data_IF_780769684813
#
_entry.id   IF_780769684813
#
_cell.length_a   1.000
_cell.length_b   1.000
_cell.length_c   1.000
_cell.angle_alpha   90.00
_cell.angle_beta   90.00
_cell.angle_gamma   90.00
#
_symmetry.space_group_name_H-M   'P 1'
#
loop_
_entity.id
_entity.type
_entity.pdbx_description
1 polymer ?
#
# COMPACT_ATOMS: atom_id res chain seq x y z
N UNK A 1 -29.75 -16.39 -23.62
CA UNK A 1 -28.28 -17.52 -23.86
C UNK A 1 -27.29 -16.52 -23.38
N UNK A 2 -26.68 -16.29 -21.99
CA UNK A 2 -25.95 -15.92 -21.72
C UNK A 2 -24.52 -16.30 -21.91
N UNK A 3 -23.77 -16.28 -22.60
CA UNK A 3 -22.59 -16.34 -23.05
C UNK A 3 -21.41 -16.10 -21.76
N UNK A 4 -20.76 -16.80 -21.09
CA UNK A 4 -19.96 -16.43 -19.82
C UNK A 4 -18.81 -16.24 -20.46
N UNK A 5 -18.16 -15.70 -20.61
CA UNK A 5 -16.49 -15.47 -21.15
C UNK A 5 -16.19 -16.11 -20.18
N UNK A 6 -15.78 -16.94 -20.29
CA UNK A 6 -14.53 -17.61 -19.29
C UNK A 6 -13.44 -17.38 -19.81
N UNK A 7 -12.73 -16.31 -19.35
CA UNK A 7 -11.62 -15.89 -20.37
C UNK A 7 -9.98 -16.89 -19.60
N UNK A 8 -9.89 -17.30 -20.23
CA UNK A 8 -8.70 -18.39 -19.70
C UNK A 8 -7.44 -17.57 -19.53
N UNK A 9 -7.51 -16.48 -18.71
CA UNK A 9 -5.97 -16.46 -18.33
C UNK A 9 -4.76 -17.59 -18.18
N UNK A 10 -4.27 -16.59 -19.32
CA UNK A 10 -3.24 -18.13 -19.53
C UNK A 10 -2.10 -18.01 -18.21
N UNK A 11 -1.23 -18.80 -17.96
CA UNK A 11 -0.41 -19.38 -16.83
C UNK A 11 0.85 -17.80 -16.74
N UNK A 12 1.16 -17.89 -17.86
CA UNK A 12 1.81 -16.46 -17.64
C UNK A 12 1.22 -15.66 -16.92
N UNK A 13 0.20 -15.20 -17.40
CA UNK A 13 -0.75 -13.73 -16.85
C UNK A 13 -0.71 -14.04 -15.85
N UNK A 14 -1.05 -14.85 -14.78
CA UNK A 14 -1.76 -15.46 -13.68
C UNK A 14 -0.34 -15.79 -12.88
N UNK A 15 0.48 -16.06 -13.46
CA UNK A 15 2.17 -16.41 -12.36
C UNK A 15 2.37 -14.03 -12.45
N UNK A 16 2.41 -13.31 -13.44
CA UNK A 16 2.65 -12.33 -12.85
C UNK A 16 1.75 -11.71 -12.00
N UNK A 17 -0.24 -11.85 -11.65
CA UNK A 17 -0.88 -11.27 -10.83
C UNK A 17 -1.00 -11.91 -9.31
N UNK A 18 -0.05 -12.94 -8.96
CA UNK A 18 -0.31 -13.44 -7.87
C UNK A 18 0.46 -12.51 -6.82
N UNK A 19 1.83 -12.39 -7.11
CA UNK A 19 3.03 -11.57 -6.06
C UNK A 19 1.51 -10.02 -5.78
N UNK A 20 1.20 -9.36 -6.53
CA UNK A 20 0.61 -8.43 -5.78
C UNK A 20 -0.48 -8.47 -4.95
N UNK A 21 -1.15 -9.38 -5.73
CA UNK A 21 -2.73 -10.26 -5.16
C UNK A 21 -2.26 -10.46 -3.26
N UNK A 22 -0.61 -11.56 -3.49
CA UNK A 22 -0.60 -11.81 -1.85
C UNK A 22 0.54 -10.45 -1.28
N UNK A 23 0.82 -9.57 -2.15
CA UNK A 23 0.92 -8.13 -1.00
C UNK A 23 -0.38 -7.46 -0.88
N UNK A 24 -1.33 -7.73 -1.43
CA UNK A 24 -2.86 -6.74 -1.05
C UNK A 24 -2.99 -7.90 0.19
N UNK A 25 -3.34 -9.41 0.18
CA UNK A 25 -3.89 -10.01 1.50
C UNK A 25 -2.77 -9.85 2.55
N UNK A 26 -1.58 -9.92 2.44
CA UNK A 26 -0.78 -9.70 3.57
C UNK A 26 -0.91 -8.41 4.34
N UNK A 27 -1.10 -6.99 3.37
CA UNK A 27 -1.26 -5.96 4.07
C UNK A 27 -2.79 -5.59 4.79
N UNK A 28 -3.62 -6.62 4.41
CA UNK A 28 -5.15 -6.61 4.42
C UNK A 28 -5.06 -7.13 6.26
N UNK A 29 -3.80 -8.29 6.89
CA UNK A 29 -3.76 -8.69 7.59
C UNK A 29 -2.83 -7.77 8.42
N UNK A 30 -1.84 -7.06 7.92
CA UNK A 30 -1.43 -6.26 8.77
C UNK A 30 -2.25 -5.02 9.34
N UNK A 31 -3.10 -4.50 8.33
CA UNK A 31 -3.93 -3.56 8.31
C UNK A 31 -5.04 -3.91 9.86
N UNK A 32 -5.39 -5.07 9.47
CA UNK A 32 -6.68 -5.51 10.38
C UNK A 32 -6.01 -5.56 11.65
N UNK A 33 -4.57 -6.10 12.14
CA UNK A 33 -4.01 -6.18 13.38
C UNK A 33 -3.62 -4.16 13.61
N UNK A 34 -3.02 -3.53 13.13
CA UNK A 34 -3.05 -2.50 13.29
C UNK A 34 -4.53 -1.47 13.65
N UNK A 35 -5.46 -1.87 13.03
CA UNK A 35 -6.73 -1.37 13.35
C UNK A 35 -7.03 -1.36 14.07
N UNK A 36 -7.16 -2.96 14.94
CA UNK A 36 -7.79 -3.21 16.14
C UNK A 36 -8.99 -3.80 16.68
N UNK A 37 -9.59 -2.97 17.49
CA UNK A 37 -11.28 -3.17 17.57
C UNK A 37 -11.99 -2.71 16.81
N UNK A 38 -11.32 -1.34 15.93
CA UNK A 38 -11.90 -0.15 14.84
C UNK A 38 -12.23 -1.23 13.65
N UNK A 39 -13.58 -1.56 13.33
CA UNK A 39 -13.76 -2.18 11.84
C UNK A 39 -14.03 -1.40 10.61
N UNK A 40 -12.84 -0.29 11.35
CA UNK A 40 -12.81 0.91 9.67
C UNK A 40 -11.41 1.10 8.91
N UNK A 41 -11.29 0.55 7.79
CA UNK A 41 -9.88 1.17 7.43
C UNK A 41 -9.91 2.56 6.22
N UNK A 42 -9.34 3.38 6.32
CA UNK A 42 -9.19 4.48 4.76
C UNK A 42 -8.10 3.93 4.18
N UNK A 43 -7.80 4.49 3.45
CA UNK A 43 -6.80 4.17 1.86
C UNK A 43 -6.88 5.62 1.59
N UNK A 44 -5.40 5.89 1.16
CA UNK A 44 -5.15 6.76 -0.10
C UNK A 44 -4.79 6.04 -1.55
N UNK A 45 -5.27 5.93 -2.50
CA UNK A 45 -5.08 5.70 -3.68
C UNK A 45 -4.54 6.86 -5.00
N UNK A 46 -3.46 6.37 -5.66
CA UNK A 46 -3.73 7.39 -7.00
C UNK A 46 -4.70 7.88 -7.25
N UNK A 47 -4.72 8.93 -8.25
CA UNK A 47 -6.09 8.94 -8.75
C UNK A 47 -6.61 8.72 -10.15
N UNK A 48 -7.41 8.97 -10.87
CA UNK A 48 -7.58 8.03 -12.28
C UNK A 48 -6.73 8.54 -13.48
N UNK A 49 -5.66 9.34 -13.27
CA UNK A 49 -4.88 9.42 -13.86
C UNK A 49 -3.19 8.66 -14.11
N UNK A 50 -3.56 8.22 -13.10
CA UNK A 50 -2.35 6.93 -13.42
C UNK A 50 -2.92 5.82 -13.24
N UNK A 51 -3.90 5.50 -13.77
CA UNK A 51 -4.29 4.22 -14.22
C UNK A 51 -5.76 3.83 -13.25
N UNK A 52 -6.38 2.82 -13.57
CA UNK A 52 -7.23 1.89 -12.66
C UNK A 52 -6.65 1.07 -11.51
N UNK A 53 -7.42 1.02 -10.36
CA UNK A 53 -6.79 0.26 -9.05
C UNK A 53 -5.81 -0.37 -9.31
N UNK A 54 -4.89 -0.80 -8.38
CA UNK A 54 -3.92 -1.74 -8.57
C UNK A 54 -4.13 -2.82 -8.07
N UNK A 55 -3.71 -4.18 -8.36
CA UNK A 55 -4.31 -5.36 -8.50
C UNK A 55 -3.74 -5.57 -6.52
N UNK A 56 -3.15 -5.06 -6.31
CA UNK A 56 -2.63 -5.19 -4.73
C UNK A 56 -4.02 -4.16 -3.74
N UNK A 57 -4.19 -3.56 -4.10
CA UNK A 57 -5.43 -2.37 -3.63
C UNK A 57 -6.73 -3.62 -3.84
N UNK A 58 -7.05 -3.82 -5.51
CA UNK A 58 -8.17 -4.81 -5.46
C UNK A 58 -8.09 -5.95 -4.06
N UNK A 59 -6.89 -6.65 -4.15
CA UNK A 59 -6.93 -7.97 -3.09
C UNK A 59 -7.03 -7.52 -1.63
N UNK A 60 -6.20 -6.39 -1.35
CA UNK A 60 -6.65 -5.41 -0.32
C UNK A 60 -8.23 -5.59 0.10
N UNK A 61 -8.55 -4.51 -0.38
CA UNK A 61 -10.57 -4.35 -0.63
C UNK A 61 -11.23 -5.55 -0.37
N UNK A 62 -10.78 -6.58 -1.25
CA UNK A 62 -11.14 -7.71 -0.87
C UNK A 62 -11.35 -8.70 0.13
N UNK A 63 -9.58 -8.94 1.02
CA UNK A 63 -9.67 -9.38 1.53
C UNK A 63 -9.97 -8.49 3.42
N UNK A 64 -9.72 -7.55 3.15
CA UNK A 64 -10.52 -6.31 4.29
C UNK A 64 -11.89 -7.14 4.34
N UNK A 65 -13.01 -6.97 3.15
CA UNK A 65 -14.31 -6.71 3.34
C UNK A 65 -14.94 -8.23 4.02
N UNK A 66 -13.73 -9.36 3.66
CA UNK A 66 -13.86 -11.05 4.30
C UNK A 66 -13.91 -10.56 5.54
N UNK A 67 -12.79 -10.57 6.43
CA UNK A 67 -12.64 -9.97 7.62
C UNK A 67 -13.32 -9.01 7.82
N UNK A 68 -14.70 -8.25 7.30
CA UNK A 68 -15.36 -8.17 8.14
C UNK A 68 -15.09 -6.16 8.20
N UNK A 69 -14.61 -6.10 7.81
CA UNK A 69 -13.61 -4.57 7.65
C UNK A 69 -14.56 -3.32 6.71
N UNK A 70 -14.86 -2.27 6.99
CA UNK A 70 -14.91 -1.58 6.06
C UNK A 70 -13.40 -0.37 5.46
N UNK A 71 -13.92 -0.21 3.90
CA UNK A 71 -12.48 0.37 3.84
C UNK A 71 -13.27 2.07 2.91
N UNK A 72 -12.52 2.77 3.44
CA UNK A 72 -13.13 4.04 3.10
C UNK A 72 -11.73 4.53 2.22
N UNK A 73 -12.26 5.32 1.12
CA UNK A 73 -11.54 6.19 0.42
C UNK A 73 -11.33 7.68 1.24
N UNK A 74 -9.78 7.97 1.52
CA UNK A 74 -10.02 8.95 2.16
C UNK A 74 -9.51 10.05 0.92
N UNK A 75 -8.89 9.77 0.27
CA UNK A 75 -8.16 10.10 -0.62
C UNK A 75 -7.82 9.76 -1.83
N UNK A 76 -8.13 10.53 -2.96
CA UNK A 76 -7.60 10.11 -4.21
C UNK A 76 -6.65 10.93 -4.57
N UNK A 77 -5.44 10.68 -4.81
CA UNK A 77 -4.04 11.53 -4.50
C UNK A 77 -3.69 12.05 -6.21
N UNK A 78 -3.36 13.12 -6.56
CA UNK A 78 -3.02 13.16 -8.01
C UNK A 78 -1.04 13.24 -7.65
N UNK A 79 -0.72 12.50 -7.76
CA UNK A 79 1.24 12.31 -8.02
C UNK A 79 1.98 12.98 -8.59
N UNK A 80 1.14 14.12 -9.74
CA UNK A 80 2.15 14.61 -10.35
C UNK A 80 2.49 13.61 -11.54
N UNK A 81 2.91 15.12 -12.74
CA UNK A 81 3.60 14.19 -13.91
C UNK A 81 4.91 13.39 -14.02
N UNK A 82 5.23 12.15 -14.22
CA UNK A 82 6.50 11.41 -13.83
C UNK A 82 7.39 12.10 -14.74
N UNK A 83 7.06 13.08 -15.98
CA UNK A 83 7.80 13.82 -16.65
C UNK A 83 8.31 14.78 -16.74
N UNK A 84 7.40 15.95 -15.53
CA UNK A 84 7.53 17.11 -15.47
C UNK A 84 8.28 16.93 -13.85
N UNK A 85 8.46 16.20 -12.81
CA UNK A 85 8.51 16.44 -11.52
C UNK A 85 8.19 14.75 -11.00
N UNK A 86 9.50 14.88 -9.85
CA UNK A 86 9.49 13.50 -8.86
C UNK A 86 7.59 13.38 -8.37
N UNK A 87 6.90 12.50 -9.11
CA UNK A 87 5.76 11.67 -8.54
C UNK A 87 5.70 11.14 -7.27
N UNK A 88 4.82 12.00 -6.29
CA UNK A 88 4.79 10.81 -4.87
C UNK A 88 3.32 11.34 -4.42
N UNK A 89 3.17 11.11 -2.95
CA UNK A 89 2.15 11.87 -2.49
C UNK A 89 2.19 13.22 -1.72
N UNK A 90 1.76 14.01 -1.98
CA UNK A 90 2.10 15.41 -1.40
C UNK A 90 1.91 15.63 0.33
N UNK A 91 2.30 16.06 0.97
CA UNK A 91 1.74 16.42 2.36
C UNK A 91 1.21 17.29 2.46
N UNK A 92 -0.01 17.79 1.86
CA UNK A 92 -1.29 18.08 2.21
C UNK A 92 -2.43 17.16 1.74
N UNK A 93 -2.17 16.75 0.69
CA UNK A 93 -2.57 15.52 0.32
C UNK A 93 -2.43 13.87 1.56
N UNK A 94 -1.96 13.84 2.12
CA UNK A 94 -1.57 12.87 3.08
C UNK A 94 -1.94 14.02 4.69
N UNK A 95 -1.84 14.56 4.69
CA UNK A 95 -2.59 15.35 6.24
C UNK A 95 -4.27 15.43 5.82
N UNK A 96 -4.76 16.02 4.81
CA UNK A 96 -6.54 15.76 4.74
C UNK A 96 -6.42 14.35 4.83
N UNK A 97 -5.90 13.06 4.00
CA UNK A 97 -6.31 12.20 4.36
C UNK A 97 -6.25 11.62 5.45
N UNK A 98 -5.44 11.97 6.11
CA UNK A 98 -5.49 11.75 7.81
C UNK A 98 -6.08 12.22 8.88
N UNK A 99 -6.91 13.84 8.38
CA UNK A 99 -7.84 14.15 9.19
C UNK A 99 -8.96 13.76 8.72
N UNK A 100 -9.18 13.14 7.86
CA UNK A 100 -10.45 12.58 7.36
C UNK A 100 -10.84 11.42 7.90
N UNK A 101 -9.51 10.73 8.59
CA UNK A 101 -9.43 9.21 9.33
C UNK A 101 -9.05 9.37 10.41
N UNK A 102 -9.70 10.32 11.18
CA UNK A 102 -9.26 10.42 11.95
C UNK A 102 -10.28 9.15 13.20
N UNK A 103 -11.28 8.78 12.96
CA UNK A 103 -12.03 7.51 13.59
C UNK A 103 -11.27 5.81 13.19
N UNK A 104 -10.55 5.81 11.84
CA UNK A 104 -10.25 4.89 11.30
C UNK A 104 -9.45 4.32 12.23
N UNK A 105 -9.46 2.79 12.33
CA UNK A 105 -8.78 1.91 12.80
C UNK A 105 -6.90 2.07 12.04
N UNK A 106 -6.92 2.30 10.93
CA UNK A 106 -5.73 2.32 10.41
C UNK A 106 -5.97 2.90 9.00
N UNK A 107 -4.75 3.56 8.23
CA UNK A 107 -4.42 4.03 6.75
C UNK A 107 -3.67 3.49 6.16
N UNK A 108 -4.18 3.17 4.93
CA UNK A 108 -3.08 2.20 4.04
C UNK A 108 -3.20 3.17 2.81
N UNK A 109 -1.75 3.80 2.68
CA UNK A 109 -1.32 4.28 1.39
C UNK A 109 -1.14 3.52 0.34
N UNK A 110 -1.68 3.43 -0.84
CA UNK A 110 -1.46 2.77 -2.14
C UNK A 110 -0.83 4.19 -2.77
N UNK A 111 -0.91 5.22 -2.52
CA UNK A 111 -0.09 6.79 -3.09
C UNK A 111 1.43 6.53 -2.91
N UNK A 112 2.28 5.22 -2.04
CA UNK A 112 3.52 5.45 -1.70
C UNK A 112 3.70 6.53 -0.59
N UNK A 113 4.95 6.86 -0.32
CA UNK A 113 5.28 7.56 1.27
C UNK A 113 5.10 8.90 1.07
N UNK A 114 4.08 9.51 1.76
CA UNK A 114 3.98 11.02 1.45
C UNK A 114 5.70 11.54 1.62
N UNK A 115 5.38 13.03 0.56
CA UNK A 115 6.98 13.78 1.15
C UNK A 115 6.89 14.77 1.84
N UNK A 116 7.29 14.73 2.79
CA UNK A 116 7.28 15.87 4.00
C UNK A 116 8.41 16.77 3.89
N UNK A 117 8.00 18.10 4.38
CA UNK A 117 8.93 18.96 4.55
C UNK A 117 8.96 18.63 5.95
N UNK A 118 10.32 19.13 6.78
CA UNK A 118 10.27 19.37 7.63
C UNK A 118 9.47 19.79 8.96
N UNK A 119 8.84 21.37 8.31
CA UNK A 119 7.77 21.98 9.31
C UNK A 119 6.32 20.86 9.19
N UNK A 120 6.03 20.10 8.14
CA UNK A 120 4.88 19.01 8.04
C UNK A 120 5.23 17.97 9.03
N UNK A 121 6.20 17.67 8.72
CA UNK A 121 6.57 16.08 9.99
C UNK A 121 6.26 16.26 11.64
N UNK A 122 6.65 18.32 11.85
CA UNK A 122 5.93 18.01 13.19
C UNK A 122 4.67 18.49 13.58
N UNK A 123 3.73 18.65 12.74
CA UNK A 123 2.66 18.59 12.92
C UNK A 123 1.94 16.83 12.52
N UNK A 124 2.90 15.87 12.46
CA UNK A 124 2.56 14.34 12.66
C UNK A 124 2.70 13.71 13.87
N UNK A 125 2.97 14.16 14.86
CA UNK A 125 4.00 13.21 16.12
C UNK A 125 2.99 12.30 16.04
N UNK A 126 4.03 11.31 16.79
CA UNK A 126 3.13 9.98 17.10
C UNK A 126 2.13 9.86 17.83
N UNK A 127 1.06 9.19 17.28
CA UNK A 127 -0.34 9.11 18.16
C UNK A 127 -1.17 10.01 17.86
N UNK A 128 -0.61 10.98 17.44
CA UNK A 128 -1.81 12.16 16.57
C UNK A 128 -2.97 11.68 15.39
N UNK A 129 -3.02 10.55 15.12
CA UNK A 129 -3.32 9.81 13.62
C UNK A 129 -3.32 8.24 13.97
N UNK A 130 -4.35 7.71 13.23
CA UNK A 130 -4.25 6.54 13.02
C UNK A 130 -3.38 5.52 13.04
N UNK A 131 -2.51 4.55 13.05
CA UNK A 131 -1.76 3.49 12.27
C UNK A 131 -1.51 3.81 10.93
N UNK A 132 -0.41 4.19 10.24
CA UNK A 132 -0.29 3.94 8.74
C UNK A 132 0.65 3.62 8.21
N UNK A 133 0.05 2.60 7.21
CA UNK A 133 0.78 1.18 6.46
C UNK A 133 1.17 2.07 5.20
N UNK A 134 2.70 1.67 4.79
CA UNK A 134 2.07 2.12 3.08
C UNK A 134 2.73 1.05 2.50
N UNK A 135 2.25 1.51 0.78
CA UNK A 135 3.08 -0.01 -0.12
C UNK A 135 4.17 1.69 -0.99
N UNK A 136 5.62 0.68 -1.15
CA UNK A 136 6.62 1.63 -1.44
C UNK A 136 7.37 0.74 -2.16
N UNK A 137 6.48 -0.12 -3.52
CA UNK A 137 6.81 -0.79 -4.43
C UNK A 137 6.68 -0.26 -5.85
N UNK A 138 7.75 -0.55 -6.83
CA UNK A 138 7.78 -0.48 -7.89
C UNK A 138 6.64 -1.04 -8.91
N UNK A 139 6.21 -1.93 -8.62
CA UNK A 139 5.12 -2.41 -9.17
C UNK A 139 3.26 -1.44 -9.11
N UNK A 140 3.45 -0.59 -8.49
CA UNK A 140 2.79 0.93 -8.00
C UNK A 140 2.76 1.72 -9.35
N UNK A 141 3.61 1.52 -9.94
CA UNK A 141 3.47 2.81 -11.09
C UNK A 141 3.79 4.26 -10.32
N UNK A 142 4.59 4.19 -9.00
CA UNK A 142 4.96 5.11 -8.40
C UNK A 142 6.58 5.68 -8.97
N UNK A 143 6.82 4.56 -9.54
CA UNK A 143 8.11 5.34 -10.36
C UNK A 143 9.20 4.86 -9.41
N UNK A 144 10.96 4.44 -10.06
CA UNK A 144 12.11 3.88 -9.53
C UNK A 144 12.73 5.20 -8.51
N UNK A 145 11.69 6.26 -8.21
CA UNK A 145 12.64 7.12 -7.18
C UNK A 145 12.39 7.34 -5.84
N UNK A 146 10.87 7.40 -5.65
CA UNK A 146 10.28 8.31 -4.53
C UNK A 146 10.11 6.90 -3.71
N UNK A 147 9.09 6.02 -4.26
CA UNK A 147 8.09 4.91 -3.15
C UNK A 147 9.32 3.66 -2.51
N UNK A 148 10.44 4.11 -3.30
CA UNK A 148 11.84 3.02 -2.89
C UNK A 148 12.79 3.53 -2.12
N UNK A 149 12.67 5.13 -1.87
CA UNK A 149 13.46 5.69 -1.09
C UNK A 149 13.63 4.85 0.63
N UNK A 150 14.54 4.34 1.00
CA UNK A 150 14.81 3.52 2.29
C UNK A 150 15.32 4.58 3.33
N UNK A 151 15.98 5.44 3.19
CA UNK A 151 16.21 6.61 4.04
C UNK A 151 14.83 7.60 4.76
N UNK A 152 13.95 8.01 3.30
CA UNK A 152 12.97 8.84 3.39
C UNK A 152 12.11 7.16 4.27
N UNK A 153 11.90 6.49 3.92
CA UNK A 153 11.44 5.46 4.98
C UNK A 153 11.02 4.98 6.26
N UNK A 154 12.64 5.02 6.28
CA UNK A 154 13.42 5.34 7.87
C UNK A 154 13.49 6.26 8.51
N UNK A 155 13.40 7.27 7.84
CA UNK A 155 12.82 8.63 8.96
C UNK A 155 11.69 8.62 9.04
N UNK A 156 10.79 8.03 8.53
CA UNK A 156 9.13 8.47 8.59
C UNK A 156 9.20 7.21 9.65
N UNK A 157 9.29 5.98 9.49
CA UNK A 157 9.42 5.15 10.47
C UNK A 157 9.70 5.55 11.81
N UNK A 158 10.92 6.23 12.44
CA UNK A 158 11.79 6.46 13.04
C UNK A 158 10.70 7.48 14.29
N UNK A 159 10.09 8.59 12.90
CA UNK A 159 9.60 9.65 13.53
C UNK A 159 7.99 9.44 13.87
N UNK A 160 7.71 7.71 13.74
CA UNK A 160 6.43 7.36 13.95
C UNK A 160 4.79 8.13 13.60
N UNK A 161 5.40 8.48 12.13
CA UNK A 161 4.52 8.94 10.94
C UNK A 161 3.52 8.21 10.05
N UNK A 162 4.88 6.89 9.83
CA UNK A 162 4.35 5.50 9.45
C UNK A 162 4.32 5.08 10.64
N UNK A 163 3.86 3.59 10.99
CA UNK A 163 4.01 2.35 11.17
C UNK A 163 4.70 1.29 10.83
N UNK A 164 4.07 1.29 9.10
CA UNK A 164 5.16 0.48 8.72
C UNK A 164 4.88 0.54 7.12
N UNK A 165 6.05 -0.09 6.49
CA UNK A 165 6.25 -0.33 5.25
C UNK A 165 6.28 -1.31 4.32
N UNK A 166 5.77 -1.65 3.29
CA UNK A 166 5.97 -2.98 1.94
C UNK A 166 6.69 -2.30 1.44
N UNK A 167 7.88 -2.53 0.77
CA UNK A 167 9.30 -2.63 -0.15
C UNK A 167 9.64 -3.72 -1.39
N UNK A 168 10.19 -3.57 -1.97
CA UNK A 168 10.29 -4.31 -3.24
C UNK A 168 11.37 -5.48 -2.05
N UNK A 169 11.50 -6.38 -2.67
CA UNK A 169 12.80 -7.34 -1.86
C UNK A 169 13.49 -7.29 -3.13
N UNK A 170 14.72 -7.43 -2.51
CA UNK A 170 16.06 -7.58 -2.84
C UNK A 170 15.92 -8.95 -4.54
N UNK A 171 15.45 -9.97 -4.26
CA UNK A 171 15.22 -11.22 -5.28
C UNK A 171 14.14 -11.20 -5.58
N UNK A 172 13.86 -10.32 -6.70
CA UNK A 172 13.38 -11.16 -7.65
C UNK A 172 13.76 -12.66 -8.46
N UNK A 173 13.44 -13.58 -7.48
CA UNK A 173 13.40 -15.14 -7.97
C UNK A 173 12.60 -15.19 -8.83
N UNK A 174 13.00 -15.93 -9.86
CA UNK A 174 12.34 -17.09 -10.61
C UNK A 174 11.12 -17.43 -10.34
N UNK A 175 9.98 -17.31 -11.36
CA UNK A 175 8.55 -17.45 -11.07
C UNK A 175 8.46 -19.08 -10.77
N UNK A 176 8.84 -19.84 -9.69
CA UNK A 176 8.42 -20.81 -9.31
C UNK A 176 6.62 -20.89 -8.81
N UNK A 177 6.44 -21.87 -9.18
CA UNK A 177 4.60 -22.04 -8.39
C UNK A 177 5.18 -22.39 -7.24
N UNK A 178 4.69 -21.60 -5.95
CA UNK A 178 4.78 -21.82 -4.66
C UNK A 178 3.95 -22.82 -4.45
N UNK A 179 4.25 -24.09 -3.81
CA UNK A 179 4.07 -25.35 -2.66
C UNK A 179 3.39 -24.60 -1.03
N UNK A 180 2.43 -25.08 -0.98
CA UNK A 180 1.91 -24.53 0.42
C UNK A 180 0.97 -23.39 0.85
N UNK A 181 1.00 -22.42 1.64
CA UNK A 181 0.43 -21.09 1.61
C UNK A 181 1.33 -20.23 1.02
N UNK A 182 0.54 -20.66 -0.17
CA UNK A 182 1.00 -19.49 -1.69
C UNK A 182 1.39 -18.60 -1.38
N UNK A 183 0.61 -17.17 -0.48
CA UNK A 183 0.57 -16.45 -0.52
C UNK A 183 1.50 -15.51 0.40
N UNK A 184 1.76 -16.35 1.70
CA UNK A 184 2.92 -16.07 2.53
C UNK A 184 4.74 -16.28 2.20
N UNK A 185 4.24 -17.24 0.95
CA UNK A 185 5.99 -17.82 0.27
C UNK A 185 6.22 -16.72 -1.06
N UNK A 186 4.73 -15.94 -1.46
CA UNK A 186 5.03 -15.47 -2.59
C UNK A 186 5.52 -13.87 -2.33
N UNK A 187 4.45 -13.52 -1.22
CA UNK A 187 4.97 -12.24 -0.56
C UNK A 187 6.14 -12.52 -0.08
N UNK A 188 6.63 -12.93 0.91
CA UNK A 188 8.15 -13.45 1.36
C UNK A 188 9.34 -13.05 0.24
N UNK A 189 8.80 -14.22 -0.89
CA UNK A 189 10.22 -13.91 -1.81
C UNK A 189 10.13 -12.58 -2.91
N UNK A 190 8.92 -11.77 -2.96
CA UNK A 190 8.85 -10.39 -3.56
C UNK A 190 9.54 -9.31 -3.32
N UNK A 191 8.29 -9.26 -1.63
CA UNK A 191 8.45 -7.86 -0.72
C UNK A 191 8.79 -8.27 0.75
N UNK A 192 9.34 -7.04 1.35
CA UNK A 192 10.12 -7.22 2.66
C UNK A 192 8.85 -6.05 3.48
N UNK A 193 8.66 -6.45 4.58
CA UNK A 193 7.97 -5.10 5.62
C UNK A 193 9.32 -4.65 6.60
N UNK A 194 8.92 -2.98 6.33
CA UNK A 194 10.16 -2.30 7.60
C UNK A 194 9.38 -1.91 8.49
N UNK A 195 9.70 -2.02 9.51
CA UNK A 195 8.98 -1.41 10.70
C UNK A 195 9.78 -0.37 11.64
N UNK A 196 9.30 0.08 12.40
CA UNK A 196 10.36 1.06 13.35
C UNK A 196 11.20 0.12 13.77
N UNK A 197 12.43 0.56 14.22
CA UNK A 197 13.32 0.24 15.35
C UNK A 197 13.02 -0.43 17.11
N UNK A 198 12.95 -1.17 17.12
CA UNK A 198 12.55 -1.58 18.63
C UNK A 198 13.32 -0.84 19.90
#
# INVERSE_FOLDING_TARGET
>A
LLLAFAGCTSKETRALLQPPQALGIVLADEAARAAGARKQVAVITPDASWGPSSIAEEAFRAAMKKQGFSVLTAKSANLGDPMRSRPGLKAADFVEALEKSADAGAVVSFAGAPLLRQGDAARLGPGQHPPVLVVATMTLGTGPGVASDRLLLANLLEAGIIHLAIIDGADHGALEAAKGDATQELFARNYRILRPPN
#
